data_IF_517250204235
#
_entry.id   IF_517250204235
#
_cell.length_a   1.000
_cell.length_b   1.000
_cell.length_c   1.000
_cell.angle_alpha   90.00
_cell.angle_beta   90.00
_cell.angle_gamma   90.00
#
_symmetry.space_group_name_H-M   'P 1'
#
loop_
_entity.id
_entity.type
_entity.pdbx_description
1 polymer ?
#
# COMPACT_ATOMS: atom_id res chain seq x y z
N UNK A 1 -0.78 -35.35 7.37
CA UNK A 1 -0.21 -34.30 7.39
C UNK A 1 -1.26 -33.13 6.36
N UNK A 2 -2.10 -32.76 7.38
CA UNK A 2 -2.91 -31.69 7.02
C UNK A 2 -2.23 -30.27 5.96
N UNK A 3 -2.15 -30.46 4.56
CA UNK A 3 -1.91 -29.07 3.91
C UNK A 3 -2.66 -28.05 4.46
N UNK A 4 -2.39 -27.70 5.44
CA UNK A 4 -3.24 -26.05 5.77
C UNK A 4 -3.24 -25.17 4.51
N UNK A 5 -4.25 -25.11 3.99
CA UNK A 5 -4.16 -24.12 2.98
C UNK A 5 -4.03 -22.83 3.41
N UNK A 6 -2.95 -22.31 2.99
CA UNK A 6 -2.95 -20.56 2.96
C UNK A 6 -3.60 -19.75 2.20
N UNK A 7 -4.24 -19.06 2.95
CA UNK A 7 -5.12 -17.86 2.19
C UNK A 7 -4.27 -16.37 1.76
N UNK A 8 -4.29 -16.14 0.81
CA UNK A 8 -3.38 -15.14 0.40
C UNK A 8 -4.64 -13.80 0.38
N UNK A 9 -4.75 -13.00 1.79
CA UNK A 9 -5.57 -11.29 1.53
C UNK A 9 -4.76 -10.51 0.87
N UNK A 10 -5.59 -9.97 -0.09
CA UNK A 10 -4.69 -8.34 -0.45
C UNK A 10 -5.95 -7.27 0.23
N UNK A 11 -4.87 -6.72 1.08
CA UNK A 11 -5.40 -5.20 1.94
C UNK A 11 -5.25 -3.87 1.24
N UNK A 12 -6.08 -3.26 1.13
CA UNK A 12 -5.86 -1.76 0.16
C UNK A 12 -5.82 -1.05 1.12
N UNK A 13 -4.56 -0.71 1.97
CA UNK A 13 -4.99 0.67 3.03
C UNK A 13 -5.61 1.63 2.71
N UNK A 14 -6.06 2.54 3.87
CA UNK A 14 -6.46 3.91 3.46
C UNK A 14 -5.32 4.75 4.03
N UNK A 15 -3.90 4.21 4.25
CA UNK A 15 -2.65 4.57 4.91
C UNK A 15 -2.54 6.42 4.31
N UNK A 16 -1.81 7.08 5.21
CA UNK A 16 -1.15 8.66 4.77
C UNK A 16 0.17 8.67 4.57
N UNK A 17 1.16 7.65 4.49
CA UNK A 17 2.30 8.21 3.90
C UNK A 17 2.43 8.97 2.71
N UNK A 18 1.46 8.74 1.61
CA UNK A 18 1.56 9.23 0.45
C UNK A 18 1.53 10.64 0.49
N UNK A 19 1.16 11.42 2.05
CA UNK A 19 1.98 12.75 2.19
C UNK A 19 2.83 13.06 2.82
N UNK A 20 4.17 11.91 2.77
CA UNK A 20 5.25 12.02 2.99
C UNK A 20 5.86 12.26 1.57
N UNK A 21 6.72 13.65 1.82
CA UNK A 21 7.97 13.58 0.15
C UNK A 21 8.84 12.72 0.10
N UNK A 22 9.47 11.98 0.98
CA UNK A 22 10.13 10.85 0.57
C UNK A 22 9.39 9.68 0.55
N UNK A 23 8.38 9.08 0.74
CA UNK A 23 7.80 8.09 0.29
C UNK A 23 7.29 8.84 -1.44
N UNK A 24 6.83 9.91 -1.59
CA UNK A 24 6.61 10.31 -2.60
C UNK A 24 7.54 9.84 -3.90
N UNK A 25 8.45 10.36 -3.75
CA UNK A 25 9.80 10.45 -4.02
C UNK A 25 10.44 9.24 -4.76
N UNK A 26 10.25 8.48 -3.71
CA UNK A 26 10.99 6.62 -3.64
C UNK A 26 9.49 5.82 -4.77
N UNK A 27 8.71 6.77 -4.46
CA UNK A 27 7.38 5.79 -5.35
C UNK A 27 8.01 6.17 -7.03
N UNK A 28 8.01 7.37 -7.14
CA UNK A 28 8.59 7.67 -8.91
C UNK A 28 9.81 7.12 -9.24
N UNK A 29 10.54 6.10 -8.33
CA UNK A 29 11.64 5.22 -9.06
C UNK A 29 10.90 3.75 -9.11
N UNK A 30 9.75 3.73 -9.05
CA UNK A 30 9.09 2.56 -9.66
C UNK A 30 8.44 2.54 -10.68
N UNK A 31 8.88 1.64 -11.90
CA UNK A 31 8.41 1.61 -13.11
C UNK A 31 6.77 1.71 -13.40
N UNK A 32 6.18 0.62 -12.78
CA UNK A 32 4.67 0.80 -12.87
C UNK A 32 3.81 2.19 -12.46
N UNK A 33 4.70 2.85 -11.18
CA UNK A 33 4.03 4.30 -10.72
C UNK A 33 4.34 5.22 -11.63
N UNK A 34 5.57 5.34 -12.66
CA UNK A 34 5.58 6.51 -13.29
C UNK A 34 4.86 6.31 -14.86
N UNK A 35 4.60 4.86 -15.34
CA UNK A 35 3.67 4.29 -16.44
C UNK A 35 2.19 4.99 -15.99
N UNK A 36 1.78 4.67 -14.76
CA UNK A 36 0.44 4.91 -14.23
C UNK A 36 0.35 6.73 -14.27
N UNK A 37 1.27 7.12 -13.87
CA UNK A 37 0.81 8.73 -13.80
C UNK A 37 0.93 9.17 -14.67
N UNK A 38 2.03 8.68 -15.81
CA UNK A 38 2.02 9.30 -17.17
C UNK A 38 0.10 9.25 -17.98
N UNK A 39 -0.07 7.85 -17.83
CA UNK A 39 -1.22 7.34 -18.39
C UNK A 39 -2.58 8.21 -17.90
N UNK A 40 -2.25 8.75 -16.78
CA UNK A 40 -3.66 9.05 -16.29
C UNK A 40 -3.56 10.77 -15.98
N UNK A 41 -2.39 10.88 -16.37
CA UNK A 41 -2.16 13.01 -16.35
C UNK A 41 -3.64 13.59 -16.59
N UNK A 42 -3.84 13.31 -17.96
CA UNK A 42 -5.07 14.04 -18.44
C UNK A 42 -6.20 13.99 -16.98
N UNK A 43 -6.13 13.13 -16.10
CA UNK A 43 -7.49 13.29 -15.19
C UNK A 43 -7.00 14.28 -13.93
N UNK A 44 -6.05 15.11 -14.15
CA UNK A 44 -5.65 15.87 -13.49
C UNK A 44 -5.75 17.08 -14.06
N UNK A 45 -6.53 18.01 -13.61
CA UNK A 45 -6.92 19.68 -14.33
C UNK A 45 -5.63 20.51 -13.17
N UNK A 46 -4.72 21.34 -14.50
CA UNK A 46 -3.99 22.52 -13.74
C UNK A 46 -2.88 21.60 -12.52
N UNK A 47 -2.31 20.90 -12.99
CA UNK A 47 -1.59 20.06 -11.78
C UNK A 47 -0.85 18.86 -12.71
N UNK A 48 0.59 18.80 -12.54
CA UNK A 48 1.61 18.26 -13.15
C UNK A 48 1.88 16.94 -11.80
N UNK A 49 1.32 15.78 -12.61
CA UNK A 49 1.12 14.48 -11.27
C UNK A 49 2.78 14.41 -10.65
N UNK A 50 3.91 14.50 -11.54
CA UNK A 50 5.17 14.04 -11.39
C UNK A 50 5.46 14.98 -10.17
N UNK A 51 5.49 16.60 -10.80
CA UNK A 51 5.62 17.56 -9.93
C UNK A 51 4.68 17.78 -8.67
N UNK A 52 3.55 17.14 -8.52
CA UNK A 52 3.30 16.79 -7.10
C UNK A 52 3.43 15.94 -6.34
N UNK A 53 4.18 14.78 -6.98
CA UNK A 53 4.82 13.72 -6.40
C UNK A 53 6.06 14.29 -6.06
N UNK A 54 6.65 15.49 -6.30
CA UNK A 54 8.38 15.60 -5.99
C UNK A 54 8.44 16.81 -5.39
N UNK A 55 7.08 17.69 -4.92
CA UNK A 55 7.11 18.92 -4.41
C UNK A 55 6.28 18.89 -3.46
N UNK A 56 6.00 18.88 -1.84
CA UNK A 56 5.03 19.44 -1.12
C UNK A 56 4.07 20.04 -1.14
N UNK A 57 4.56 21.40 -1.58
CA UNK A 57 3.29 22.30 -1.70
C UNK A 57 2.37 22.17 -2.96
N UNK A 58 3.06 21.68 -3.93
CA UNK A 58 2.43 21.24 -5.30
C UNK A 58 1.02 20.50 -4.80
N UNK A 59 1.71 19.26 -4.18
CA UNK A 59 1.39 18.40 -3.33
C UNK A 59 -0.28 18.33 -2.81
N UNK A 60 0.17 19.52 -1.76
CA UNK A 60 -0.72 20.42 -0.73
C UNK A 60 -1.65 20.98 -1.88
N UNK A 61 -1.31 21.76 -2.89
CA UNK A 61 -2.98 22.25 -3.32
C UNK A 61 -4.05 21.18 -3.94
N UNK A 62 -3.23 20.23 -4.35
CA UNK A 62 -4.51 18.86 -4.81
C UNK A 62 -5.63 18.88 -3.90
N UNK A 63 -6.84 18.59 -4.21
CA UNK A 63 -7.61 19.03 -3.57
C UNK A 63 -7.99 17.71 -3.11
N UNK A 64 -9.22 17.10 -2.01
CA UNK A 64 -9.33 16.14 -1.32
C UNK A 64 -9.64 14.86 -2.46
N UNK A 65 -10.56 15.00 -3.51
CA UNK A 65 -10.73 14.07 -4.63
C UNK A 65 -8.97 14.14 -5.35
N UNK A 66 -8.60 14.66 -5.73
CA UNK A 66 -7.60 14.36 -6.79
C UNK A 66 -6.52 13.81 -5.83
N UNK A 67 -6.31 14.16 -4.62
CA UNK A 67 -5.16 13.35 -3.67
C UNK A 67 -6.14 11.98 -3.79
N UNK A 68 -7.00 11.87 -3.27
CA UNK A 68 -7.41 10.61 -3.25
C UNK A 68 -7.47 9.62 -4.50
N UNK A 69 -7.87 10.01 -5.46
CA UNK A 69 -7.45 10.00 -7.10
C UNK A 69 -6.41 9.20 -7.05
N UNK A 70 -5.34 10.42 -7.24
CA UNK A 70 -3.67 9.63 -6.89
C UNK A 70 -3.44 8.52 -6.04
N UNK A 71 -4.17 8.36 -4.79
CA UNK A 71 -3.89 7.26 -4.00
C UNK A 71 -4.43 6.02 -4.51
N UNK A 72 -5.63 6.34 -5.25
CA UNK A 72 -6.16 4.98 -6.04
C UNK A 72 -5.26 4.28 -6.88
N UNK A 73 -4.65 5.49 -7.90
CA UNK A 73 -3.91 5.25 -8.83
C UNK A 73 -2.55 4.53 -8.62
N UNK A 74 -2.03 5.18 -7.61
CA UNK A 74 -1.05 4.41 -6.97
C UNK A 74 -1.06 3.01 -6.56
N UNK A 75 -2.13 2.68 -6.05
CA UNK A 75 -2.31 1.20 -5.05
C UNK A 75 -2.87 0.43 -6.15
N UNK A 76 -3.41 0.68 -7.52
CA UNK A 76 -3.50 -0.35 -8.16
C UNK A 76 -2.23 -0.37 -8.90
N UNK A 77 -1.99 0.57 -9.67
CA UNK A 77 0.07 0.38 -9.98
C UNK A 77 0.54 -0.49 -9.64
N UNK A 78 0.61 -0.71 -7.91
CA UNK A 78 1.27 -1.22 -6.78
C UNK A 78 0.52 -2.87 -6.74
N UNK A 79 -0.38 -3.03 -7.14
CA UNK A 79 -1.48 -4.38 -6.87
C UNK A 79 -1.33 -5.17 -8.56
N UNK A 80 -0.97 -3.86 -9.44
CA UNK A 80 -1.11 -4.68 -10.50
C UNK A 80 0.75 -5.56 -10.48
N UNK A 81 1.49 -4.46 -10.43
CA UNK A 81 3.09 -4.95 -9.98
C UNK A 81 2.96 -5.94 -9.25
N UNK A 82 2.10 -6.28 -8.35
CA UNK A 82 1.57 -7.79 -7.55
C UNK A 82 1.43 -8.66 -7.78
N UNK A 83 0.34 -8.65 -8.87
CA UNK A 83 0.13 -9.75 -9.46
C UNK A 83 0.55 -10.24 -10.87
N UNK A 84 1.53 -9.52 -11.28
CA UNK A 84 2.57 -10.20 -11.86
C UNK A 84 3.53 -11.02 -11.29
N UNK A 85 3.45 -11.56 -10.43
CA UNK A 85 4.43 -12.48 -9.55
C UNK A 85 3.36 -13.49 -9.44
N UNK A 86 2.42 -13.86 -10.02
CA UNK A 86 1.83 -15.11 -10.50
C UNK A 86 1.07 -15.52 -9.48
N UNK A 87 0.96 -14.83 -8.10
CA UNK A 87 0.30 -15.26 -7.30
C UNK A 87 -1.29 -14.62 -7.05
N UNK A 88 -2.36 -15.55 -7.41
CA UNK A 88 -3.83 -15.24 -7.53
C UNK A 88 -4.12 -15.21 -6.39
N UNK A 89 -4.84 -13.95 -5.83
CA UNK A 89 -5.19 -13.19 -4.17
C UNK A 89 -6.39 -14.59 -4.15
N UNK A 90 -6.57 -14.67 -2.69
CA UNK A 90 -8.24 -15.61 -2.67
C UNK A 90 -9.23 -14.54 -2.10
N UNK A 91 -8.36 -13.19 -1.55
CA UNK A 91 -9.65 -12.29 -1.14
C UNK A 91 -8.73 -10.97 -1.21
N UNK A 92 -9.73 -10.15 -1.87
CA UNK A 92 -9.46 -8.71 -2.07
C UNK A 92 -10.48 -7.98 -0.63
N UNK A 93 -9.44 -7.01 0.09
CA UNK A 93 -9.79 -6.02 1.50
C UNK A 93 -9.62 -4.75 1.35
N UNK A 94 -10.49 -3.65 1.22
CA UNK A 94 -9.96 -2.73 1.10
C UNK A 94 -10.52 -1.57 2.37
N UNK A 95 -10.03 -0.80 2.99
CA UNK A 95 -10.29 -0.51 4.29
C UNK A 95 -10.91 0.74 4.26
N UNK A 96 -11.78 1.21 3.31
CA UNK A 96 -13.13 2.32 2.74
C UNK A 96 -13.91 1.51 2.45
N UNK A 97 -14.55 0.08 2.66
CA UNK A 97 -15.39 -0.70 2.45
C UNK A 97 -15.83 -1.10 4.36
N UNK A 98 -15.41 -0.28 4.62
CA UNK A 98 -15.83 -0.58 6.31
C UNK A 98 -15.91 0.61 7.17
N UNK A 99 -16.94 1.00 7.49
CA UNK A 99 -17.33 2.49 8.44
C UNK A 99 -16.01 2.72 9.51
N UNK A 100 -15.61 1.48 9.75
CA UNK A 100 -14.84 2.06 11.09
C UNK A 100 -13.68 0.60 11.12
N UNK A 101 -12.69 1.16 12.30
CA UNK A 101 -11.89 -0.12 11.87
C UNK A 101 -12.20 -1.40 13.16
N UNK A 102 -13.30 -1.28 13.19
CA UNK A 102 -13.83 -2.51 14.25
C UNK A 102 -14.30 -3.55 13.28
N UNK A 103 -14.92 -2.78 12.35
CA UNK A 103 -15.72 -4.14 11.13
C UNK A 103 -14.44 -4.55 10.13
N UNK A 104 -12.94 -3.97 10.18
CA UNK A 104 -12.28 -4.66 9.55
C UNK A 104 -11.68 -5.67 10.03
N UNK A 105 -11.51 -5.28 11.49
CA UNK A 105 -10.56 -6.19 12.48
C UNK A 105 -11.45 -7.15 12.93
N UNK A 106 -12.94 -7.53 12.83
CA UNK A 106 -13.93 -8.69 13.16
C UNK A 106 -13.49 -9.45 11.72
N UNK A 107 -13.16 -8.80 10.65
CA UNK A 107 -13.23 -9.75 9.50
C UNK A 107 -11.79 -10.36 9.33
N UNK A 108 -10.73 -9.92 10.00
CA UNK A 108 -9.78 -10.65 9.77
C UNK A 108 -9.63 -11.62 11.11
N UNK A 109 -10.34 -11.54 12.11
CA UNK A 109 -10.50 -12.32 13.31
C UNK A 109 -11.31 -13.67 12.70
N UNK A 110 -12.53 -13.67 11.55
CA UNK A 110 -13.46 -14.61 11.37
C UNK A 110 -12.45 -15.31 10.59
N UNK A 111 -11.58 -14.48 9.42
CA UNK A 111 -10.92 -15.60 9.01
C UNK A 111 -9.76 -16.08 8.94
N UNK A 112 -9.22 -15.46 10.63
CA UNK A 112 -7.93 -16.42 11.12
C UNK A 112 -8.41 -17.52 11.72
N UNK A 113 -9.86 -17.39 11.90
CA UNK A 113 -10.25 -18.74 12.24
C UNK A 113 -10.64 -19.92 11.96
N UNK A 114 -10.31 -19.55 9.99
CA UNK A 114 -11.22 -20.57 8.98
C UNK A 114 -9.54 -21.19 8.43
N UNK A 115 -8.66 -20.48 8.43
CA UNK A 115 -7.21 -20.99 7.92
C UNK A 115 -6.43 -20.17 8.09
N UNK A 116 -4.90 -20.51 7.60
CA UNK A 116 -3.79 -19.52 7.83
C UNK A 116 -4.06 -18.34 7.02
N UNK A 117 -3.69 -17.23 7.11
CA UNK A 117 -3.84 -16.31 6.58
C UNK A 117 -2.41 -15.54 6.02
N UNK A 118 -2.25 -15.10 5.36
CA UNK A 118 -0.97 -14.33 4.85
C UNK A 118 -1.63 -13.17 4.20
N UNK A 119 -1.15 -11.80 4.44
CA UNK A 119 -1.91 -10.87 4.44
C UNK A 119 -0.84 -9.94 3.45
N UNK A 120 -1.37 -9.78 2.32
CA UNK A 120 -0.36 -8.27 1.37
C UNK A 120 -1.07 -7.19 1.49
N UNK A 121 0.15 -5.95 2.09
CA UNK A 121 -0.82 -4.96 2.10
C UNK A 121 -0.19 -3.84 1.09
N UNK A 122 -1.63 -3.33 0.56
CA UNK A 122 -1.09 -2.66 -1.33
C UNK A 122 -1.92 -1.01 -0.49
N UNK A 123 -0.25 -0.36 -0.36
CA UNK A 123 -0.35 0.98 -0.64
C UNK A 123 0.52 1.91 0.14
N UNK A 124 0.62 3.15 -0.29
CA UNK A 124 1.81 4.19 0.06
C UNK A 124 1.20 4.21 1.82
N UNK A 125 1.18 3.28 2.58
CA UNK A 125 1.21 3.30 4.35
C UNK A 125 0.70 2.26 4.80
N UNK A 126 1.01 2.55 5.89
CA UNK A 126 0.71 1.41 6.91
C UNK A 126 -0.30 2.11 7.72
N UNK A 127 -1.48 1.20 8.37
CA UNK A 127 -2.63 1.84 9.46
C UNK A 127 -2.57 0.67 10.66
N UNK A 128 -3.66 1.32 11.34
CA UNK A 128 -3.34 0.27 12.80
C UNK A 128 -3.71 -1.36 12.45
N UNK A 129 -4.27 -2.05 11.11
CA UNK A 129 -4.21 -3.09 10.92
C UNK A 129 -3.31 -4.10 11.00
N UNK A 130 -1.66 -3.71 10.95
CA UNK A 130 -0.63 -3.99 11.28
C UNK A 130 -0.52 -4.74 12.98
N UNK A 131 -0.48 -3.38 13.36
CA UNK A 131 -0.34 -3.84 14.80
C UNK A 131 -1.87 -5.16 15.46
N UNK A 132 -2.97 -4.85 14.80
CA UNK A 132 -3.74 -5.59 15.21
C UNK A 132 -3.23 -6.78 14.75
N UNK A 133 -2.90 -7.17 13.44
CA UNK A 133 -2.80 -8.57 13.18
C UNK A 133 -1.73 -9.15 13.76
N UNK A 134 -0.71 -8.31 14.27
CA UNK A 134 0.37 -8.83 15.33
C UNK A 134 -0.07 -8.73 16.44
N UNK A 135 -0.47 -8.16 17.37
CA UNK A 135 -0.59 -7.85 19.05
C UNK A 135 -2.08 -8.92 19.29
N UNK A 136 -2.98 -8.83 18.64
CA UNK A 136 -4.30 -9.15 18.90
C UNK A 136 -4.01 -10.55 18.22
N UNK A 137 -4.24 -10.96 17.02
CA UNK A 137 -4.29 -12.02 16.55
C UNK A 137 -3.13 -13.29 16.53
N UNK A 138 -2.16 -12.37 16.61
CA UNK A 138 -1.25 -13.72 16.89
C UNK A 138 -0.81 -14.50 15.92
N UNK A 139 -0.85 -13.99 14.62
CA UNK A 139 -0.82 -14.86 13.34
C UNK A 139 0.59 -14.95 12.85
N UNK A 140 1.24 -15.59 12.60
CA UNK A 140 2.37 -16.29 12.34
C UNK A 140 3.30 -14.96 11.11
N UNK A 141 2.92 -13.91 11.29
CA UNK A 141 3.08 -12.80 10.24
C UNK A 141 4.56 -12.28 10.65
N UNK A 142 4.57 -12.76 9.66
CA UNK A 142 6.89 -12.08 9.08
C UNK A 142 6.08 -10.75 9.04
N UNK A 143 7.14 -9.26 9.55
CA UNK A 143 6.91 -8.65 10.67
C UNK A 143 6.83 -7.35 9.30
N UNK A 144 6.63 -7.77 8.30
CA UNK A 144 6.14 -6.04 7.07
C UNK A 144 5.55 -7.24 5.83
N UNK A 145 4.83 -7.49 5.45
CA UNK A 145 4.19 -8.03 4.58
C UNK A 145 3.44 -7.08 3.79
N UNK A 146 3.30 -6.02 3.40
CA UNK A 146 3.18 -4.56 2.30
C UNK A 146 4.44 -5.14 1.14
N UNK A 147 3.67 -5.25 0.06
CA UNK A 147 3.86 -5.60 -1.24
C UNK A 147 5.21 -4.87 -1.26
N UNK A 148 5.94 -3.65 -1.00
CA UNK A 148 7.29 -3.31 -1.47
C UNK A 148 8.11 -3.93 -0.68
N UNK A 149 7.91 -4.56 0.52
CA UNK A 149 8.60 -5.42 1.67
C UNK A 149 8.67 -6.51 1.05
N UNK A 150 8.14 -7.30 0.44
CA UNK A 150 8.12 -8.46 -0.27
C UNK A 150 8.40 -8.59 -1.76
N UNK A 151 8.56 -7.77 -2.23
CA UNK A 151 9.31 -7.67 -3.46
C UNK A 151 10.48 -7.58 -3.33
N UNK A 152 11.50 -8.13 -4.37
CA UNK A 152 12.45 -8.74 -4.08
C UNK A 152 13.63 -7.32 -5.10
N UNK A 153 13.05 -6.73 -5.86
CA UNK A 153 13.20 -5.73 -6.69
C UNK A 153 12.50 -4.14 -6.19
N UNK A 154 12.29 -4.17 -4.74
CA UNK A 154 11.75 -3.08 -4.70
C UNK A 154 13.02 -3.14 -2.85
N UNK A 155 13.90 -3.78 -2.39
CA UNK A 155 14.28 -3.99 -1.54
C UNK A 155 15.29 -2.85 -0.92
N UNK A 156 15.55 -2.22 -1.88
CA UNK A 156 15.70 -0.61 -1.69
C UNK A 156 15.21 0.08 -1.28
N UNK A 157 13.45 0.19 -1.31
CA UNK A 157 13.12 1.20 -0.92
C UNK A 157 12.68 1.77 0.60
N UNK A 158 12.42 0.99 1.41
CA UNK A 158 12.49 1.13 2.47
C UNK A 158 13.45 2.06 3.58
N UNK A 159 14.88 0.90 2.83
CA UNK A 159 16.29 1.23 2.99
C UNK A 159 16.27 2.98 2.80
N UNK A 160 16.04 3.41 1.11
CA UNK A 160 16.07 4.57 0.50
C UNK A 160 15.05 5.47 1.44
N UNK A 161 14.02 5.16 1.37
CA UNK A 161 13.32 6.27 2.14
C UNK A 161 14.04 6.74 3.71
N UNK A 162 14.18 5.74 4.47
CA UNK A 162 15.30 6.01 5.69
C UNK A 162 16.36 7.10 5.50
N UNK A 163 17.23 6.44 4.80
CA UNK A 163 18.65 6.82 4.34
C UNK A 163 18.13 8.86 3.82
N UNK A 164 17.08 9.38 2.95
CA UNK A 164 17.07 10.51 2.43
C UNK A 164 16.10 11.34 3.94
N UNK A 165 15.26 10.33 4.46
CA UNK A 165 14.95 11.41 5.93
C UNK A 165 15.72 11.78 6.69
N UNK A 166 16.75 10.70 6.99
CA UNK A 166 17.84 11.27 7.73
C UNK A 166 19.21 12.15 7.13
N UNK A 167 18.89 12.53 5.70
CA UNK A 167 19.84 13.28 5.31
C UNK A 167 19.27 15.01 5.48
N UNK A 168 18.00 14.49 5.42
CA UNK A 168 17.45 16.06 5.48
C UNK A 168 16.46 16.24 7.05
N UNK A 169 17.15 15.72 8.14
CA UNK A 169 16.80 15.79 9.71
C UNK A 169 18.08 16.47 10.61
#
# INVERSE_FOLDING_TARGET
MSNTETMTVIYFTDGALIDDLHIRKSLLRIPEIIKCLRDNQKEFLNCDLFIAMMDQKVFNYLNYHQKFRLKSLIQAALFERWSRQGIEPDLIIRRRDYVDFSQLAATFVKLATLEEIQVVTIGPGFDDLESFLRIQLKVRSCLLHDMISQDPKLNWFWEGVKADIHLHS
#
